data_IF_097967706785
#
_entry.id   IF_097967706785
#
_cell.length_a   1.000
_cell.length_b   1.000
_cell.length_c   1.000
_cell.angle_alpha   90.00
_cell.angle_beta   90.00
_cell.angle_gamma   90.00
#
_symmetry.space_group_name_H-M   'P 1'
#
loop_
_entity.id
_entity.type
_entity.pdbx_description
1 polymer ?
#
# COMPACT_ATOMS: atom_id res chain seq x y z
N UNK A 1 -12.31 -27.54 -18.67
CA UNK A 1 -11.11 -26.72 -17.92
C UNK A 1 -12.20 -25.36 -17.55
N UNK A 2 -12.53 -25.22 -16.12
CA UNK A 2 -13.04 -24.31 -15.82
C UNK A 2 -11.62 -23.27 -14.80
N UNK A 3 -11.40 -22.04 -15.27
CA UNK A 3 -10.64 -21.50 -15.32
C UNK A 3 -10.63 -20.94 -13.76
N UNK A 4 -10.54 -20.80 -12.42
CA UNK A 4 -10.64 -20.72 -10.83
C UNK A 4 -10.10 -19.69 -11.36
N UNK A 5 -11.11 -18.97 -11.35
CA UNK A 5 -10.59 -16.88 -10.95
C UNK A 5 -10.30 -16.82 -9.73
N UNK A 6 -9.25 -17.19 -9.01
CA UNK A 6 -8.67 -16.63 -7.86
C UNK A 6 -8.90 -15.13 -8.05
N UNK A 7 -9.97 -14.46 -6.86
CA UNK A 7 -9.41 -12.72 -6.93
C UNK A 7 -8.38 -12.61 -6.25
N UNK A 8 -7.74 -12.12 -7.51
CA UNK A 8 -6.12 -11.21 -7.35
C UNK A 8 -6.80 -10.15 -6.18
N UNK A 9 -7.70 -9.59 -5.25
CA UNK A 9 -7.84 -8.68 -4.42
C UNK A 9 -6.61 -9.03 -3.23
N UNK A 10 -5.83 -8.82 -2.93
CA UNK A 10 -6.12 -8.41 -1.78
C UNK A 10 -6.67 -7.52 -0.58
N UNK A 11 -6.92 -8.57 0.18
CA UNK A 11 -8.37 -8.30 1.08
C UNK A 11 -7.37 -7.20 2.68
N UNK A 12 -7.27 -6.21 1.72
CA UNK A 12 -6.86 -4.91 2.71
C UNK A 12 -4.89 -5.76 3.54
N UNK A 13 -3.83 -5.57 2.92
CA UNK A 13 -2.27 -5.53 3.36
C UNK A 13 -1.49 -4.98 3.08
N UNK A 14 -1.47 -3.88 2.06
CA UNK A 14 -0.59 -2.94 2.27
C UNK A 14 -0.10 -1.98 2.96
N UNK A 15 0.81 -2.19 3.73
CA UNK A 15 1.50 -0.92 4.48
C UNK A 15 2.15 0.10 4.33
N UNK A 16 2.13 1.16 4.35
CA UNK A 16 3.46 1.96 4.58
C UNK A 16 4.35 2.22 5.60
N UNK A 17 5.44 2.14 6.23
CA UNK A 17 6.15 2.46 6.94
C UNK A 17 6.99 3.30 6.56
N UNK A 18 7.82 4.11 8.15
CA UNK A 18 9.21 4.76 7.35
C UNK A 18 10.07 4.01 8.05
N UNK A 19 11.13 3.99 6.88
CA UNK A 19 12.75 3.48 7.10
C UNK A 19 13.70 4.82 6.89
N UNK A 20 14.01 5.20 7.86
CA UNK A 20 14.87 6.20 8.06
C UNK A 20 14.61 7.58 7.20
N UNK A 21 15.33 7.67 6.13
CA UNK A 21 14.36 8.84 5.39
C UNK A 21 13.74 8.82 4.14
N UNK A 22 13.03 7.23 4.31
CA UNK A 22 12.33 7.14 3.50
C UNK A 22 10.64 6.29 3.61
N UNK A 23 9.95 6.20 2.41
CA UNK A 23 8.87 5.50 2.83
C UNK A 23 8.79 4.51 2.32
N UNK A 24 8.23 3.10 3.16
CA UNK A 24 8.50 1.64 2.08
C UNK A 24 6.98 1.21 2.07
N UNK A 25 6.34 0.78 0.87
CA UNK A 25 5.06 0.50 0.83
C UNK A 25 5.51 -0.81 0.99
N UNK A 26 4.81 -2.32 1.79
CA UNK A 26 4.95 -3.51 2.09
C UNK A 26 3.67 -4.23 1.75
N UNK A 27 3.84 -5.61 1.62
CA UNK A 27 2.32 -6.54 2.24
C UNK A 27 3.30 -7.82 2.64
N UNK A 28 3.53 -7.56 3.98
CA UNK A 28 4.07 -8.55 4.70
C UNK A 28 3.40 -9.78 4.54
N UNK A 29 2.11 -10.04 4.63
CA UNK A 29 0.85 -11.20 4.42
C UNK A 29 1.34 -11.68 3.29
N UNK A 30 1.71 -11.37 2.38
CA UNK A 30 1.70 -11.81 0.59
C UNK A 30 3.03 -12.23 0.53
N UNK A 31 3.86 -10.88 1.08
CA UNK A 31 5.34 -10.89 0.19
C UNK A 31 6.42 -11.15 1.34
N UNK A 32 6.08 -11.31 2.50
CA UNK A 32 6.91 -11.14 3.39
C UNK A 32 7.86 -10.09 3.75
N UNK A 33 7.53 -10.12 5.46
CA UNK A 33 8.50 -8.67 6.20
C UNK A 33 9.89 -7.94 5.15
N UNK A 34 10.44 -8.55 4.64
CA UNK A 34 11.62 -8.01 4.08
C UNK A 34 11.42 -7.36 2.76
N UNK A 35 10.58 -7.58 2.18
CA UNK A 35 10.44 -7.17 0.21
C UNK A 35 9.32 -6.23 0.66
N UNK A 36 10.32 -5.10 0.20
CA UNK A 36 10.05 -3.84 -0.32
C UNK A 36 9.48 -3.49 -1.62
N UNK A 37 8.04 -2.93 -2.43
CA UNK A 37 7.94 -2.97 -3.37
C UNK A 37 7.51 -1.68 -3.95
N UNK A 38 7.44 -0.67 -2.89
CA UNK A 38 7.90 0.79 -3.46
C UNK A 38 8.74 1.52 -2.46
N UNK A 39 9.65 2.39 -3.12
CA UNK A 39 9.96 3.75 -2.04
C UNK A 39 9.84 4.74 -2.50
N UNK A 40 9.71 6.04 -1.44
CA UNK A 40 9.66 7.20 -1.69
C UNK A 40 10.67 8.11 -0.72
N UNK A 41 11.28 8.84 -1.06
CA UNK A 41 11.79 10.05 -0.64
C UNK A 41 11.05 10.70 0.76
N UNK A 42 11.70 10.73 1.93
CA UNK A 42 11.07 11.23 3.21
C UNK A 42 9.41 12.09 3.05
N UNK A 43 9.80 13.62 2.05
CA UNK A 43 8.94 14.58 1.44
C UNK A 43 7.86 13.65 0.78
N UNK A 44 7.86 12.99 0.35
CA UNK A 44 6.71 12.44 -0.82
C UNK A 44 6.11 11.39 0.40
N UNK A 45 5.55 11.43 1.57
CA UNK A 45 4.94 11.37 2.35
C UNK A 45 3.32 10.45 1.91
N UNK A 46 2.87 12.36 1.23
CA UNK A 46 1.35 11.94 0.75
C UNK A 46 1.54 10.98 -0.22
N UNK A 47 2.02 10.83 -1.27
CA UNK A 47 2.19 10.14 -2.66
C UNK A 47 2.26 8.50 -1.87
N UNK A 48 2.93 8.50 -0.92
CA UNK A 48 3.16 7.28 -0.34
C UNK A 48 1.85 5.99 0.10
N UNK A 49 1.54 7.62 0.98
CA UNK A 49 -0.14 6.81 1.58
C UNK A 49 -1.42 6.80 0.78
N UNK A 50 -1.31 7.85 -0.51
CA UNK A 50 -2.19 7.72 -1.30
C UNK A 50 -2.14 6.34 -2.32
N UNK A 51 -0.79 6.29 -2.52
CA UNK A 51 -0.53 4.65 -3.15
C UNK A 51 -1.36 3.68 -2.67
N UNK A 52 -1.08 3.50 -1.32
CA UNK A 52 -1.28 2.52 -0.34
C UNK A 52 -2.75 2.48 -0.23
N UNK A 53 -3.76 3.53 -0.52
CA UNK A 53 -4.95 3.83 -0.42
C UNK A 53 -5.51 3.22 -1.41
N UNK A 54 -4.60 3.41 -2.61
CA UNK A 54 -5.65 2.78 -3.80
C UNK A 54 -5.09 1.14 -3.98
N UNK A 55 -4.07 1.08 -3.46
CA UNK A 55 -4.01 -0.71 -3.97
C UNK A 55 -5.24 -1.36 -2.68
N UNK A 56 -5.51 -0.59 -1.39
CA UNK A 56 -6.14 -1.53 -0.76
C UNK A 56 -7.91 -0.89 -0.85
N UNK A 57 -7.83 -0.48 -2.40
CA UNK A 57 -9.37 -0.22 -2.70
C UNK A 57 -9.96 0.72 -2.00
N UNK A 58 -9.16 1.52 -1.65
CA UNK A 58 -9.91 3.02 -0.80
C UNK A 58 -9.62 3.93 -1.85
N UNK A 59 -10.38 4.95 -1.73
CA UNK A 59 -10.35 6.26 -2.73
C UNK A 59 -9.50 7.58 -2.10
N UNK A 60 -8.95 8.01 -2.52
CA UNK A 60 -8.11 9.18 -1.95
C UNK A 60 -8.60 10.24 -1.35
N UNK A 61 -10.06 10.74 -1.64
CA UNK A 61 -10.96 11.36 -1.32
C UNK A 61 -11.14 10.95 0.55
N UNK A 62 -11.44 9.57 0.47
CA UNK A 62 -11.18 8.96 1.64
C UNK A 62 -10.26 9.35 2.48
N UNK A 63 -8.82 8.93 2.47
CA UNK A 63 -7.68 9.80 2.43
C UNK A 63 -7.52 10.92 3.38
N UNK A 64 -8.06 11.65 2.91
CA UNK A 64 -7.69 13.37 2.88
C UNK A 64 -9.20 13.76 3.69
N UNK A 65 -10.22 12.39 3.99
CA UNK A 65 -11.91 13.01 4.52
C UNK A 65 -10.83 12.53 6.09
N UNK A 66 -9.77 11.44 6.25
CA UNK A 66 -9.59 11.38 7.60
C UNK A 66 -8.47 12.11 8.22
N UNK A 67 -7.88 13.27 7.53
CA UNK A 67 -7.11 14.16 8.14
C UNK A 67 -7.54 15.17 8.32
N UNK A 68 -9.10 15.78 8.36
CA UNK A 68 -9.98 16.86 8.48
C UNK A 68 -10.63 16.17 9.98
#
# INVERSE_FOLDING_TARGET
MSATVVPLMPRSGFTVRRSGETWELINSRHYGRGVVLHRWDRDAHSEAFAHCYRLNGRSVEELFSAFR
#
